data_IF_295398935658
#
_entry.id   IF_295398935658
#
_cell.length_a   1.000
_cell.length_b   1.000
_cell.length_c   1.000
_cell.angle_alpha   90.00
_cell.angle_beta   90.00
_cell.angle_gamma   90.00
#
_symmetry.space_group_name_H-M   'P 1'
#
loop_
_entity.id
_entity.type
_entity.pdbx_description
1 polymer ?
#
# COMPACT_ATOMS: atom_id res chain seq x y z
N UNK A 1 -18.93 -18.26 48.25
CA UNK A 1 -18.91 -17.20 47.30
C UNK A 1 -18.62 -18.33 45.74
N UNK A 2 -19.68 -18.73 45.31
CA UNK A 2 -19.48 -19.48 44.05
C UNK A 2 -18.76 -18.68 42.63
N UNK A 3 -17.35 -18.65 42.39
CA UNK A 3 -16.65 -18.06 41.42
C UNK A 3 -17.83 -18.38 39.65
N UNK A 4 -18.32 -18.13 39.07
CA UNK A 4 -18.74 -18.81 37.70
C UNK A 4 -17.79 -19.21 36.90
N UNK A 5 -17.65 -19.97 36.41
CA UNK A 5 -16.60 -20.93 35.37
C UNK A 5 -16.22 -19.67 34.62
N UNK A 6 -16.73 -18.75 34.31
CA UNK A 6 -16.41 -17.57 33.09
C UNK A 6 -15.19 -16.90 33.82
N UNK A 7 -15.59 -16.56 35.67
CA UNK A 7 -14.34 -15.65 36.47
C UNK A 7 -13.22 -16.66 36.37
N UNK A 8 -13.66 -17.67 36.74
CA UNK A 8 -12.29 -18.82 37.05
C UNK A 8 -11.09 -18.89 35.60
N UNK A 9 -12.45 -18.98 34.30
CA UNK A 9 -11.29 -18.90 32.63
C UNK A 9 -10.58 -17.44 32.59
N UNK A 10 -11.09 -16.89 33.01
CA UNK A 10 -10.75 -15.18 32.78
C UNK A 10 -9.66 -15.18 33.89
N UNK A 11 -9.70 -15.64 34.62
CA UNK A 11 -8.61 -15.54 35.87
C UNK A 11 -7.49 -16.37 35.58
N UNK A 12 -7.61 -17.38 35.30
CA UNK A 12 -6.50 -18.29 34.57
C UNK A 12 -5.67 -17.94 33.05
N UNK A 13 -6.74 -16.90 32.45
CA UNK A 13 -6.25 -16.91 31.63
C UNK A 13 -4.88 -15.45 31.66
N UNK A 14 -5.50 -14.23 32.41
CA UNK A 14 -4.65 -13.46 32.87
C UNK A 14 -3.93 -13.61 33.95
N UNK A 15 -3.94 -14.57 34.88
CA UNK A 15 -2.21 -15.00 35.18
C UNK A 15 -1.13 -15.99 34.30
N UNK A 16 -1.56 -16.55 33.15
CA UNK A 16 -0.61 -16.87 32.21
C UNK A 16 -0.38 -15.50 31.18
N UNK A 17 -0.99 -15.03 31.20
CA UNK A 17 -0.86 -13.85 30.09
C UNK A 17 0.25 -12.60 30.91
N UNK A 18 1.16 -12.83 29.97
CA UNK A 18 2.05 -11.71 30.46
C UNK A 18 1.00 -10.48 29.98
N UNK A 19 0.63 -9.48 31.07
CA UNK A 19 0.25 -8.40 31.44
C UNK A 19 0.40 -7.06 30.29
N UNK A 20 1.75 -7.31 29.66
CA UNK A 20 2.18 -6.80 28.83
C UNK A 20 1.69 -6.74 27.73
N UNK A 21 1.42 -8.43 26.99
CA UNK A 21 0.56 -8.51 25.78
C UNK A 21 -0.62 -8.57 25.71
N UNK A 22 -1.26 -8.33 26.78
CA UNK A 22 -2.89 -8.28 27.29
C UNK A 22 -3.12 -6.75 26.83
N UNK A 23 -2.44 -6.01 27.17
CA UNK A 23 -2.27 -4.47 27.02
C UNK A 23 -2.35 -4.34 25.06
N UNK A 24 -1.26 -4.95 24.97
CA UNK A 24 -0.81 -5.18 23.10
C UNK A 24 -2.15 -4.98 22.44
N UNK A 25 -2.74 -6.47 23.13
CA UNK A 25 -3.86 -6.98 22.37
C UNK A 25 -5.40 -5.94 22.27
N UNK A 26 -5.39 -5.24 23.72
CA UNK A 26 -6.48 -4.50 23.65
C UNK A 26 -6.38 -2.89 22.50
N UNK A 27 -5.15 -2.07 22.88
CA UNK A 27 -4.46 -1.19 22.43
C UNK A 27 -4.85 -1.62 20.49
N UNK A 28 -4.50 -2.81 20.09
CA UNK A 28 -5.00 -3.06 18.83
C UNK A 28 -6.49 -2.94 17.87
N UNK A 29 -7.59 -2.83 19.16
CA UNK A 29 -8.56 -2.27 18.96
C UNK A 29 -9.02 -0.94 18.45
N UNK A 30 -7.61 -0.52 19.01
CA UNK A 30 -7.68 1.13 18.50
C UNK A 30 -6.66 1.68 17.45
N UNK A 31 -6.20 0.54 16.60
CA UNK A 31 -5.51 0.66 15.77
C UNK A 31 -4.42 1.46 16.17
N UNK A 32 -3.52 1.06 17.58
CA UNK A 32 -1.95 1.20 18.03
C UNK A 32 -1.58 0.30 18.21
N UNK A 33 -0.45 0.44 17.70
CA UNK A 33 0.74 -0.95 17.95
C UNK A 33 2.17 -0.53 18.47
N UNK A 34 2.84 -1.43 19.37
CA UNK A 34 4.27 -1.44 19.97
C UNK A 34 4.87 -1.51 19.00
N UNK A 35 6.24 -0.59 18.23
CA UNK A 35 7.15 -0.24 17.63
C UNK A 35 8.32 -0.54 18.36
N UNK A 36 9.35 -1.27 17.94
CA UNK A 36 10.84 -1.50 18.01
C UNK A 36 11.89 -0.64 17.29
N UNK A 37 12.39 0.42 16.99
CA UNK A 37 13.08 1.63 15.93
C UNK A 37 14.46 1.08 16.51
N UNK A 38 15.57 0.52 15.61
CA UNK A 38 16.72 0.54 15.65
C UNK A 38 17.62 0.39 14.51
N UNK A 39 18.18 1.39 14.87
CA UNK A 39 19.32 1.80 13.46
C UNK A 39 20.31 2.84 14.21
N UNK A 40 21.05 2.95 13.36
CA UNK A 40 22.39 3.93 13.72
C UNK A 40 22.26 5.60 14.28
N UNK A 41 22.88 5.48 14.98
CA UNK A 41 22.86 7.10 16.27
C UNK A 41 21.75 8.11 14.90
N UNK A 42 22.65 8.46 13.42
CA UNK A 42 21.70 9.23 12.71
C UNK A 42 20.05 8.66 12.80
N UNK A 43 19.87 8.07 12.42
CA UNK A 43 18.72 7.61 12.33
C UNK A 43 17.59 8.01 13.42
N UNK A 44 18.52 7.37 14.60
CA UNK A 44 18.07 7.39 16.16
C UNK A 44 17.78 8.74 16.25
N UNK A 45 18.67 9.72 16.22
CA UNK A 45 18.80 11.42 16.27
C UNK A 45 17.68 11.65 15.66
N UNK A 46 17.27 11.62 14.56
CA UNK A 46 16.49 11.76 13.70
C UNK A 46 15.42 11.73 14.31
N UNK A 47 14.44 10.60 14.99
CA UNK A 47 13.67 9.74 15.13
C UNK A 47 12.94 10.67 15.81
N UNK A 48 13.92 10.74 17.24
CA UNK A 48 14.10 11.61 18.43
C UNK A 48 13.78 13.15 18.04
N UNK A 49 14.39 13.80 17.27
CA UNK A 49 14.01 15.07 16.74
C UNK A 49 12.11 15.36 16.32
N UNK A 50 11.95 14.23 15.66
CA UNK A 50 10.76 14.34 15.11
C UNK A 50 9.63 14.00 16.07
N UNK A 51 10.02 12.92 16.99
CA UNK A 51 9.20 13.00 18.06
C UNK A 51 9.01 14.24 19.58
N UNK A 52 10.03 14.78 19.73
CA UNK A 52 10.35 16.19 20.43
C UNK A 52 9.11 16.96 20.70
N UNK A 53 8.53 17.80 19.45
CA UNK A 53 7.30 18.04 19.16
C UNK A 53 6.06 17.45 19.85
N UNK A 54 6.07 16.65 20.04
CA UNK A 54 4.79 15.56 20.53
C UNK A 54 5.22 15.20 22.47
N UNK A 55 6.17 14.99 22.77
CA UNK A 55 6.33 14.75 23.81
C UNK A 55 5.96 15.84 24.62
N UNK A 56 5.45 15.48 26.07
CA UNK A 56 4.99 16.34 26.88
C UNK A 56 6.03 16.19 28.13
N UNK A 57 5.93 14.86 28.54
CA UNK A 57 7.15 14.59 29.65
C UNK A 57 8.04 13.81 29.30
N UNK A 58 9.02 13.46 29.88
CA UNK A 58 10.23 12.45 29.56
C UNK A 58 11.40 12.46 30.20
N UNK A 59 12.25 11.58 30.43
CA UNK A 59 13.16 11.57 31.35
C UNK A 59 14.24 11.98 30.46
N UNK A 60 14.90 13.15 31.39
CA UNK A 60 16.05 14.04 30.75
C UNK A 60 17.31 13.49 31.31
N UNK A 61 18.38 13.06 30.63
CA UNK A 61 19.74 12.62 31.23
C UNK A 61 20.35 13.30 30.38
N UNK A 62 21.89 13.51 31.37
CA UNK A 62 23.02 14.89 31.13
C UNK A 62 23.98 13.80 30.67
N UNK A 63 24.35 13.53 29.37
CA UNK A 63 25.30 13.10 28.94
C UNK A 63 25.81 13.81 28.38
N UNK A 64 27.88 13.88 28.86
CA UNK A 64 28.56 14.50 28.12
C UNK A 64 28.54 16.51 28.22
N UNK A 65 27.46 16.75 28.96
CA UNK A 65 27.44 17.80 29.22
C UNK A 65 26.34 18.28 28.17
N UNK A 66 25.47 17.65 27.71
CA UNK A 66 24.18 17.69 26.98
C UNK A 66 22.83 16.85 27.30
N UNK A 67 22.07 17.52 27.87
CA UNK A 67 20.59 17.22 28.01
C UNK A 67 20.09 16.03 27.28
N UNK A 68 19.72 15.02 26.91
CA UNK A 68 19.26 14.27 26.15
C UNK A 68 18.16 13.71 26.73
N UNK A 69 17.19 13.63 25.86
CA UNK A 69 15.94 12.37 26.30
C UNK A 69 16.19 10.71 26.74
N UNK A 70 16.71 9.91 27.25
CA UNK A 70 16.15 9.12 27.29
C UNK A 70 15.37 8.39 28.17
N UNK A 71 15.18 7.35 27.94
CA UNK A 71 14.17 6.81 29.29
C UNK A 71 12.69 6.43 28.63
N UNK A 72 11.71 6.88 29.58
CA UNK A 72 10.27 6.13 28.83
C UNK A 72 9.94 7.92 28.97
N UNK A 73 9.23 8.10 27.67
CA UNK A 73 8.19 9.32 27.50
C UNK A 73 6.85 8.93 27.08
N UNK A 74 5.75 10.28 27.93
CA UNK A 74 4.42 10.17 27.30
C UNK A 74 4.40 11.76 26.26
N UNK A 75 3.70 11.07 25.28
CA UNK A 75 3.57 12.34 24.13
C UNK A 75 1.73 12.20 23.50
N UNK A 76 1.50 13.44 22.79
CA UNK A 76 -0.12 13.47 22.55
C UNK A 76 -0.53 12.49 21.59
N UNK A 77 0.80 11.47 20.63
CA UNK A 77 0.53 10.51 19.71
C UNK A 77 1.36 9.41 20.65
N UNK A 78 2.17 9.27 21.24
CA UNK A 78 2.75 8.58 21.12
C UNK A 78 3.41 8.23 23.03
N UNK A 79 3.52 7.06 23.00
CA UNK A 79 4.12 6.35 24.94
C UNK A 79 5.06 5.43 24.59
N UNK A 80 6.55 5.84 25.01
CA UNK A 80 7.30 4.94 24.89
C UNK A 80 9.11 4.95 25.61
N UNK A 81 9.82 4.57 25.25
CA UNK A 81 11.44 4.42 25.60
C UNK A 81 12.26 4.70 24.76
N UNK A 82 13.36 5.79 25.12
CA UNK A 82 14.69 5.97 24.36
C UNK A 82 15.70 5.28 25.43
N UNK A 83 16.36 4.68 24.16
CA UNK A 83 17.84 4.10 25.01
C UNK A 83 18.85 4.60 23.98
N UNK A 84 19.32 5.26 24.76
CA UNK A 84 20.88 5.81 24.08
C UNK A 84 22.54 5.28 24.74
N UNK A 85 22.99 4.29 24.01
CA UNK A 85 23.89 3.27 24.74
C UNK A 85 24.85 2.73 23.83
N UNK A 86 25.14 1.16 23.85
CA UNK A 86 26.13 0.39 23.28
C UNK A 86 24.46 0.18 21.43
N UNK A 87 24.01 -0.14 22.09
CA UNK A 87 22.55 0.01 21.13
C UNK A 87 21.94 0.84 20.96
N UNK A 88 21.15 2.34 20.04
CA UNK A 88 20.51 2.95 20.43
C UNK A 88 19.63 2.22 19.69
N UNK A 89 18.16 2.68 20.37
CA UNK A 89 16.82 1.87 20.23
C UNK A 89 15.88 3.54 21.13
N UNK A 90 14.35 3.12 19.89
CA UNK A 90 13.27 3.90 20.09
C UNK A 90 12.03 2.96 20.36
N UNK A 91 11.63 2.37 21.46
CA UNK A 91 10.74 1.62 21.72
C UNK A 91 9.13 2.56 22.02
N UNK A 92 8.25 2.70 20.85
CA UNK A 92 6.90 3.09 20.83
C UNK A 92 5.84 2.85 20.79
N UNK A 93 4.79 2.61 21.55
CA UNK A 93 3.15 1.90 21.15
C UNK A 93 2.66 3.89 20.45
N UNK A 94 1.81 3.79 19.46
CA UNK A 94 1.50 4.67 18.57
C UNK A 94 0.63 4.09 17.00
N UNK A 95 0.04 5.07 16.67
CA UNK A 95 -0.70 4.67 15.20
C UNK A 95 0.43 4.45 14.32
N UNK A 96 -0.42 3.44 13.29
CA UNK A 96 0.73 3.08 12.16
C UNK A 96 0.83 4.78 11.21
N UNK A 97 0.36 4.85 11.42
CA UNK A 97 0.45 6.77 10.43
C UNK A 97 0.82 7.18 11.38
N UNK A 98 1.28 8.16 12.81
CA UNK A 98 1.94 8.63 13.37
C UNK A 98 3.63 7.83 13.23
N UNK A 99 3.43 6.22 13.38
CA UNK A 99 4.98 5.81 13.09
C UNK A 99 5.14 6.14 11.96
N UNK A 100 4.93 5.97 10.82
CA UNK A 100 5.57 6.37 9.40
C UNK A 100 5.88 8.16 9.57
N UNK A 101 5.27 8.37 10.20
CA UNK A 101 5.48 10.25 10.24
C UNK A 101 7.16 10.54 10.68
N UNK A 102 6.94 9.90 12.12
CA UNK A 102 8.39 9.93 12.35
C UNK A 102 9.48 9.07 12.33
N UNK A 103 9.57 7.96 11.83
CA UNK A 103 10.57 6.93 10.49
C UNK A 103 10.70 7.63 9.14
N UNK A 104 9.63 8.45 8.58
CA UNK A 104 10.32 9.40 7.30
C UNK A 104 11.75 9.40 6.88
N UNK A 105 12.32 9.83 5.85
CA UNK A 105 13.58 10.77 5.99
C UNK A 105 12.59 11.91 5.93
N UNK A 106 13.99 12.79 6.39
CA UNK A 106 13.90 14.66 6.45
C UNK A 106 13.06 14.93 5.03
N UNK A 107 13.30 14.45 3.99
CA UNK A 107 13.08 14.82 2.54
C UNK A 107 11.80 15.11 2.34
N UNK A 108 10.79 13.98 3.32
CA UNK A 108 9.84 13.94 3.14
C UNK A 108 8.31 14.58 3.82
N UNK A 109 9.06 15.75 4.97
CA UNK A 109 8.31 16.41 6.06
C UNK A 109 8.21 18.11 5.77
N UNK A 110 8.57 18.25 4.46
CA UNK A 110 7.80 19.56 4.09
C UNK A 110 6.64 19.73 3.05
N UNK A 111 5.57 20.32 3.58
CA UNK A 111 4.35 20.87 3.15
C UNK A 111 3.03 19.27 2.36
N UNK A 112 2.12 19.98 3.74
CA UNK A 112 0.90 19.70 3.26
C UNK A 112 0.42 20.67 2.46
N UNK A 113 0.19 20.61 1.02
CA UNK A 113 -0.14 21.68 0.37
C UNK A 113 -0.80 20.95 -0.94
N UNK A 114 -1.84 20.91 -1.39
CA UNK A 114 -2.89 20.45 -2.27
C UNK A 114 -1.92 20.77 -3.83
N UNK A 115 -1.26 20.34 -4.34
CA UNK A 115 -0.42 19.99 -5.41
C UNK A 115 0.35 19.32 -5.75
N UNK A 116 0.91 18.66 -6.28
CA UNK A 116 2.11 17.38 -6.61
C UNK A 116 2.83 18.19 -7.19
N UNK A 117 3.92 18.89 -6.76
CA UNK A 117 5.08 19.65 -7.07
C UNK A 117 6.54 18.76 -6.37
N UNK A 118 6.41 17.42 -6.30
CA UNK A 118 7.42 16.46 -5.75
C UNK A 118 8.33 15.97 -6.84
N UNK A 119 9.55 16.55 -6.97
CA UNK A 119 10.63 16.39 -7.95
C UNK A 119 10.04 14.46 -8.13
N UNK A 120 10.28 13.66 -9.29
CA UNK A 120 10.56 12.13 -9.13
C UNK A 120 11.29 11.76 -8.46
N UNK A 121 10.97 10.45 -7.40
CA UNK A 121 11.40 10.00 -6.65
C UNK A 121 12.19 8.80 -8.01
N UNK A 122 13.50 8.56 -7.61
CA UNK A 122 14.09 7.82 -8.33
C UNK A 122 13.70 6.45 -8.36
N UNK A 123 13.40 6.17 -6.69
CA UNK A 123 13.29 4.91 -6.09
C UNK A 123 11.32 4.67 -5.81
N UNK A 124 10.93 3.40 -6.10
CA UNK A 124 9.19 3.31 -6.08
C UNK A 124 9.24 2.03 -4.96
N UNK A 125 8.47 2.63 -4.22
CA UNK A 125 7.81 0.79 -3.56
C UNK A 125 7.00 -0.48 -4.30
N UNK A 126 7.45 -0.92 -4.58
CA UNK A 126 6.74 -2.52 -5.07
C UNK A 126 6.41 -3.62 -4.24
N UNK A 127 4.75 -3.71 -3.81
CA UNK A 127 4.64 -4.76 -3.20
C UNK A 127 4.28 -5.77 -4.04
N UNK A 128 4.77 -7.14 -3.45
CA UNK A 128 4.85 -7.85 -4.36
C UNK A 128 4.08 -9.04 -3.46
N UNK A 129 2.82 -9.76 -4.39
CA UNK A 129 2.46 -11.28 -3.31
C UNK A 129 3.06 -12.52 -3.15
N UNK A 130 3.28 -12.88 -2.05
CA UNK A 130 4.07 -13.92 -1.86
C UNK A 130 3.33 -15.18 -0.82
N UNK A 131 3.94 -16.26 -0.71
CA UNK A 131 2.98 -17.22 -0.07
C UNK A 131 2.10 -17.80 -0.98
N UNK A 132 1.81 -18.79 0.17
CA UNK A 132 0.47 -19.15 -0.50
C UNK A 132 -0.96 -18.93 -0.97
N UNK A 133 -2.25 -19.19 -1.67
CA UNK A 133 -3.17 -19.09 -1.19
C UNK A 133 -3.89 -19.02 0.18
N UNK A 134 -3.87 -20.14 0.68
CA UNK A 134 -3.99 -20.03 2.41
C UNK A 134 -3.35 -19.44 3.21
N UNK A 135 -2.48 -18.75 2.89
CA UNK A 135 -1.88 -17.77 3.81
C UNK A 135 -0.75 -16.98 2.69
N UNK A 136 -0.79 -15.86 2.30
CA UNK A 136 -0.32 -15.11 1.77
C UNK A 136 -0.29 -13.79 2.11
N UNK A 137 1.05 -13.11 2.11
CA UNK A 137 1.50 -11.75 2.02
C UNK A 137 1.98 -10.70 1.19
N UNK A 138 1.84 -9.54 1.01
CA UNK A 138 2.57 -8.75 0.28
C UNK A 138 3.89 -7.77 0.77
N UNK A 139 4.73 -8.31 0.15
CA UNK A 139 5.92 -7.85 0.24
C UNK A 139 6.60 -6.73 -0.45
N UNK A 140 7.21 -5.92 0.38
CA UNK A 140 7.85 -4.33 -0.03
C UNK A 140 9.11 -4.45 -0.73
N UNK A 141 9.54 -4.22 -1.84
CA UNK A 141 10.30 -4.05 -2.54
C UNK A 141 10.65 -3.01 -2.82
N UNK A 142 12.11 -2.06 -2.65
CA UNK A 142 12.43 -1.28 -2.91
C UNK A 142 13.25 -0.98 -4.19
N UNK A 143 12.65 -0.50 -5.79
CA UNK A 143 13.13 -0.44 -7.26
C UNK A 143 13.62 0.36 -7.47
N UNK A 144 14.82 0.74 -7.67
CA UNK A 144 15.54 2.00 -8.53
C UNK A 144 15.10 2.19 -10.10
N UNK A 145 14.48 3.12 -10.22
CA UNK A 145 14.05 3.19 -11.61
C UNK A 145 14.76 4.65 -11.92
N UNK A 146 16.13 5.25 -11.73
CA UNK A 146 16.48 6.05 -11.87
C UNK A 146 17.11 6.55 -13.77
N UNK A 147 17.44 5.16 -13.83
CA UNK A 147 17.61 5.69 -16.03
C UNK A 147 16.75 5.38 -16.61
N UNK A 148 15.51 4.90 -15.88
CA UNK A 148 14.06 4.75 -16.87
C UNK A 148 13.46 6.07 -16.92
N UNK A 149 13.30 6.19 -18.14
CA UNK A 149 12.42 8.02 -18.64
C UNK A 149 10.91 7.28 -19.61
N UNK A 150 9.85 8.01 -19.12
CA UNK A 150 8.99 7.72 -20.75
C UNK A 150 9.45 8.41 -21.71
N UNK A 151 8.38 6.91 -23.19
CA UNK A 151 8.96 7.54 -24.54
C UNK A 151 7.72 7.75 -25.06
N UNK A 152 7.82 8.98 -26.28
CA UNK A 152 6.73 8.44 -27.21
C UNK A 152 5.09 8.99 -26.19
N UNK A 153 4.67 8.41 -27.04
CA UNK A 153 3.17 8.09 -25.84
C UNK A 153 2.67 7.84 -24.84
N UNK A 154 3.93 7.21 -24.25
CA UNK A 154 3.57 6.92 -22.50
C UNK A 154 3.74 8.43 -21.97
N UNK A 155 4.18 9.39 -22.31
CA UNK A 155 4.12 10.63 -21.31
C UNK A 155 2.47 11.07 -21.66
N UNK A 156 1.75 11.25 -22.48
CA UNK A 156 0.41 11.60 -22.99
C UNK A 156 -0.23 10.71 -21.90
N UNK A 157 -0.28 9.15 -22.01
CA UNK A 157 -1.06 8.80 -20.98
C UNK A 157 -0.89 8.72 -19.41
N UNK A 158 0.24 9.32 -19.23
CA UNK A 158 0.91 9.33 -17.79
C UNK A 158 0.21 10.52 -17.23
N UNK A 159 0.78 11.57 -18.15
CA UNK A 159 -0.38 13.16 -17.72
C UNK A 159 -1.69 13.06 -17.83
N UNK A 160 -2.64 12.15 -19.11
CA UNK A 160 -3.67 12.30 -18.74
C UNK A 160 -4.38 11.17 -17.64
N UNK A 161 -3.84 10.10 -17.11
CA UNK A 161 -3.79 9.63 -16.30
C UNK A 161 -3.90 10.69 -14.53
N UNK A 162 -2.80 11.14 -14.84
CA UNK A 162 -2.57 12.54 -13.30
C UNK A 162 -3.42 13.19 -13.20
N UNK A 163 -3.78 13.36 -14.15
CA UNK A 163 -5.60 14.75 -14.63
C UNK A 163 -6.31 14.16 -14.00
N UNK A 164 -6.58 13.16 -14.41
CA UNK A 164 -8.04 12.52 -14.11
C UNK A 164 -7.76 12.23 -12.44
N UNK A 165 -6.75 11.45 -12.09
CA UNK A 165 -6.22 10.88 -10.46
C UNK A 165 -6.70 12.37 -10.23
N UNK A 166 -6.18 13.18 -10.32
CA UNK A 166 -5.78 14.84 -9.37
C UNK A 166 -7.65 14.96 -9.36
N UNK A 167 -8.35 15.10 -10.46
CA UNK A 167 -9.79 15.27 -10.27
C UNK A 167 -10.39 14.55 -9.27
N UNK A 168 -10.60 13.35 -9.14
CA UNK A 168 -11.32 12.25 -8.68
C UNK A 168 -10.63 12.04 -7.31
N UNK A 169 -9.43 11.90 -7.22
CA UNK A 169 -8.55 10.94 -5.96
C UNK A 169 -8.82 9.66 -6.18
N UNK A 170 -9.23 8.72 -7.76
CA UNK A 170 -8.69 7.56 -7.98
C UNK A 170 -8.92 7.60 -9.63
N UNK A 171 -8.30 6.63 -10.03
CA UNK A 171 -8.81 6.22 -11.87
C UNK A 171 -8.58 5.28 -12.01
N UNK A 172 -9.19 4.37 -12.91
CA UNK A 172 -9.13 3.08 -13.68
C UNK A 172 -9.00 3.50 -15.14
N UNK A 173 -8.15 2.51 -15.79
CA UNK A 173 -7.66 3.01 -17.35
C UNK A 173 -7.57 1.09 -17.96
N UNK A 174 -8.59 1.19 -18.64
CA UNK A 174 -7.17 0.31 -19.85
C UNK A 174 -6.31 0.78 -21.08
N UNK A 175 -5.60 -0.22 -21.02
CA UNK A 175 -4.74 0.23 -21.87
C UNK A 175 -3.81 -0.93 -22.61
N UNK A 176 -4.46 -1.07 -24.07
CA UNK A 176 -4.19 -2.19 -25.05
C UNK A 176 -2.97 -1.47 -26.02
N UNK A 177 -2.22 -3.17 -26.82
CA UNK A 177 -1.59 -3.00 -28.13
C UNK A 177 -0.87 -4.14 -28.01
N UNK A 178 -0.10 -4.24 -29.40
CA UNK A 178 0.97 -4.99 -29.26
C UNK A 178 1.97 -5.51 -28.57
N UNK A 179 2.74 -6.70 -27.96
CA UNK A 179 3.61 -7.00 -27.26
C UNK A 179 4.88 -6.41 -27.55
N UNK A 180 5.50 -5.67 -26.39
CA UNK A 180 6.58 -4.76 -26.20
C UNK A 180 6.51 -3.52 -26.40
N UNK A 181 4.94 -2.67 -26.55
CA UNK A 181 4.91 -1.39 -26.54
C UNK A 181 4.84 -0.57 -25.41
N UNK A 182 5.68 -0.99 -24.33
CA UNK A 182 5.67 -0.57 -22.83
C UNK A 182 4.52 -0.21 -22.39
N UNK A 183 3.51 -1.49 -22.56
CA UNK A 183 2.27 -0.83 -21.82
C UNK A 183 2.35 -1.28 -20.09
N UNK A 184 3.19 -2.21 -19.65
CA UNK A 184 3.17 -2.69 -18.04
C UNK A 184 4.69 -1.39 -17.67
N UNK A 185 5.05 -0.84 -18.12
CA UNK A 185 6.14 0.33 -18.22
C UNK A 185 5.57 1.60 -17.40
N UNK A 186 4.43 1.72 -18.37
CA UNK A 186 3.44 2.57 -17.80
C UNK A 186 2.96 2.97 -16.19
N UNK A 187 2.70 1.72 -15.74
CA UNK A 187 2.55 1.56 -14.07
C UNK A 187 3.73 2.40 -13.23
N UNK A 188 4.78 1.63 -13.93
CA UNK A 188 6.37 2.16 -13.28
C UNK A 188 6.71 3.24 -13.01
N UNK A 189 5.99 4.00 -13.95
CA UNK A 189 6.62 5.44 -14.54
C UNK A 189 5.70 5.81 -14.02
N UNK A 190 4.51 5.92 -13.89
CA UNK A 190 3.56 6.79 -13.03
C UNK A 190 4.02 6.57 -11.54
N UNK A 191 3.80 5.75 -11.39
CA UNK A 191 4.53 5.67 -9.77
C UNK A 191 5.94 6.29 -9.35
N UNK A 192 7.23 6.25 -10.23
CA UNK A 192 7.99 7.47 -10.01
C UNK A 192 7.17 8.79 -10.14
N UNK A 193 6.54 8.68 -11.42
CA UNK A 193 5.75 10.37 -11.24
C UNK A 193 5.35 10.62 -10.08
N UNK A 194 4.50 9.97 -9.53
CA UNK A 194 3.45 10.36 -8.25
C UNK A 194 4.49 9.81 -6.94
N UNK A 195 5.23 9.72 -6.80
CA UNK A 195 6.14 9.15 -5.65
C UNK A 195 5.32 8.14 -5.29
N UNK A 196 4.35 7.31 -6.22
CA UNK A 196 3.47 5.99 -5.62
C UNK A 196 4.10 5.11 -5.06
N UNK A 197 3.18 3.88 -4.78
CA UNK A 197 3.42 2.63 -4.44
C UNK A 197 2.93 2.12 -5.99
N UNK A 198 3.59 0.66 -6.08
CA UNK A 198 3.33 -0.20 -7.58
C UNK A 198 3.13 -1.78 -7.08
N UNK A 199 1.97 -2.10 -7.41
CA UNK A 199 1.62 -3.40 -7.30
C UNK A 199 1.38 -3.95 -8.51
N UNK A 200 1.58 -5.28 -8.80
CA UNK A 200 1.47 -5.85 -10.43
C UNK A 200 1.35 -7.54 -10.56
N UNK A 201 1.24 -8.05 -9.12
CA UNK A 201 1.06 -9.93 -8.82
C UNK A 201 -0.60 -9.82 -7.87
N UNK A 202 -1.10 -8.61 -8.04
CA UNK A 202 -2.44 -9.09 -7.43
C UNK A 202 -3.40 -9.42 -8.94
N UNK A 203 -4.13 -10.37 -8.46
CA UNK A 203 -5.03 -11.25 -9.29
C UNK A 203 -6.35 -11.40 -8.37
N UNK A 204 -7.31 -10.64 -8.83
CA UNK A 204 -8.66 -11.12 -8.28
C UNK A 204 -9.60 -12.12 -8.30
N UNK A 205 -9.04 -12.39 -9.47
CA UNK A 205 -9.38 -14.13 -9.18
C UNK A 205 -8.86 -15.55 -8.95
N UNK A 206 -7.70 -14.81 -7.91
CA UNK A 206 -6.28 -16.20 -7.42
C UNK A 206 -7.20 -16.17 -6.25
N UNK A 207 -7.29 -17.36 -5.29
CA UNK A 207 -7.81 -17.89 -4.63
C UNK A 207 -7.65 -16.79 -2.87
N UNK A 208 -8.45 -16.43 -2.68
CA UNK A 208 -7.80 -15.18 -1.24
C UNK A 208 -7.19 -14.05 -1.42
N UNK A 209 -7.11 -13.51 -2.50
CA UNK A 209 -6.56 -12.60 -2.82
C UNK A 209 -7.60 -11.82 -2.77
N UNK A 210 -7.31 -10.26 -2.21
CA UNK A 210 -8.74 -9.19 -2.00
C UNK A 210 -7.71 -8.05 -1.51
N UNK A 211 -8.44 -6.93 -2.01
CA UNK A 211 -7.50 -5.72 -2.17
C UNK A 211 -7.37 -5.19 -1.23
N UNK A 212 -8.39 -5.27 -0.02
CA UNK A 212 -7.87 -5.00 1.01
C UNK A 212 -6.47 -4.84 2.03
N UNK A 213 -6.19 -6.89 1.69
CA UNK A 213 -4.89 -7.30 2.38
C UNK A 213 -3.86 -6.44 1.85
N UNK A 214 -3.98 -6.18 0.20
CA UNK A 214 -2.98 -4.95 -0.36
C UNK A 214 -2.76 -3.77 0.50
N UNK A 215 -4.53 -3.11 0.62
CA UNK A 215 -4.41 -1.59 0.81
C UNK A 215 -3.91 -1.38 2.64
N UNK A 216 -3.80 -2.76 3.22
CA UNK A 216 -3.67 -3.04 4.92
C UNK A 216 -2.26 -2.48 4.48
N UNK A 217 -1.57 -3.45 3.55
CA UNK A 217 0.25 -3.62 3.96
C UNK A 217 0.79 -2.36 3.51
N UNK A 218 -0.10 -1.31 2.07
CA UNK A 218 0.38 0.05 1.96
C UNK A 218 0.34 0.82 3.07
N UNK A 219 1.55 1.34 3.85
CA UNK A 219 0.92 2.52 4.58
C UNK A 219 0.32 3.79 3.46
N UNK A 220 -1.02 4.08 4.23
CA UNK A 220 -1.59 5.28 3.33
C UNK A 220 -0.94 6.60 4.27
N UNK A 221 0.45 7.13 3.57
CA UNK A 221 1.07 8.09 3.55
C UNK A 221 0.64 8.83 2.13
N UNK A 222 -0.60 9.51 1.75
CA UNK A 222 -1.23 10.09 0.78
C UNK A 222 -0.75 10.24 -0.23
N UNK A 223 0.26 9.23 -0.73
CA UNK A 223 1.20 8.76 -1.80
C UNK A 223 -0.17 7.34 -2.95
N UNK A 224 -0.17 7.44 -3.79
CA UNK A 224 -1.33 6.67 -4.93
C UNK A 224 -0.93 5.36 -5.00
N UNK A 225 -1.41 4.38 -4.27
CA UNK A 225 -1.63 2.90 -5.02
C UNK A 225 -1.24 2.67 -6.39
N UNK A 226 -0.50 2.73 -7.01
CA UNK A 226 -0.74 2.06 -8.81
C UNK A 226 -1.05 0.38 -9.02
N UNK A 227 -2.15 -0.03 -8.98
CA UNK A 227 -2.33 -1.68 -9.23
C UNK A 227 -2.81 -1.73 -10.60
N UNK A 228 -1.50 -2.84 -10.79
CA UNK A 228 -1.97 -3.01 -12.24
C UNK A 228 -1.94 -4.64 -12.87
N UNK A 229 -2.97 -4.95 -13.24
CA UNK A 229 -3.63 -6.64 -13.64
C UNK A 229 -3.33 -6.36 -15.10
N UNK A 230 -2.40 -7.18 -15.67
CA UNK A 230 -1.72 -7.55 -16.92
C UNK A 230 -2.67 -8.56 -17.46
N UNK A 231 -2.75 -8.81 -18.60
CA UNK A 231 -2.94 -9.75 -19.66
C UNK A 231 -4.58 -9.93 -19.35
N UNK A 232 -5.40 -8.60 -19.14
CA UNK A 232 -6.79 -8.63 -18.50
C UNK A 232 -7.66 -9.50 -19.52
N UNK A 233 -7.33 -9.14 -21.12
CA UNK A 233 -8.34 -10.24 -22.13
C UNK A 233 -7.96 -11.88 -21.86
N UNK A 234 -7.01 -12.91 -21.67
CA UNK A 234 -7.07 -13.60 -20.87
C UNK A 234 -7.99 -14.31 -20.00
N UNK A 235 -8.08 -13.13 -18.77
CA UNK A 235 -8.87 -12.87 -17.70
C UNK A 235 -10.46 -13.23 -18.16
N UNK A 236 -10.49 -12.42 -18.64
CA UNK A 236 -11.87 -12.02 -19.30
C UNK A 236 -12.51 -12.89 -19.97
N UNK A 237 -11.81 -13.61 -21.16
CA UNK A 237 -11.53 -14.51 -21.92
C UNK A 237 -12.33 -15.66 -21.34
N UNK A 238 -11.19 -15.92 -20.36
CA UNK A 238 -11.70 -17.02 -19.37
C UNK A 238 -13.16 -17.06 -17.91
N UNK A 239 -13.49 -16.24 -18.01
CA UNK A 239 -14.89 -15.43 -17.42
C UNK A 239 -15.34 -15.93 -18.09
N UNK A 240 -15.62 -15.28 -19.47
CA UNK A 240 -16.24 -15.61 -20.61
C UNK A 240 -16.84 -17.01 -20.84
N UNK A 241 -15.91 -17.55 -20.94
CA UNK A 241 -16.18 -19.19 -21.39
C UNK A 241 -16.70 -20.33 -20.31
N UNK A 242 -16.62 -19.21 -19.24
CA UNK A 242 -16.96 -20.28 -17.95
C UNK A 242 -15.86 -21.23 -17.29
N UNK A 243 -14.51 -21.02 -17.97
CA UNK A 243 -13.43 -22.09 -17.96
C UNK A 243 -12.71 -22.12 -16.88
N UNK A 244 -12.89 -20.07 -16.29
CA UNK A 244 -12.61 -20.11 -15.20
C UNK A 244 -13.34 -20.85 -13.79
N UNK A 245 -12.48 -21.87 -12.82
CA UNK A 245 -12.94 -22.81 -11.45
C UNK A 245 -12.41 -22.22 -10.49
N UNK A 246 -13.63 -21.57 -9.47
CA UNK A 246 -13.56 -21.08 -8.37
C UNK A 246 -12.97 -22.01 -7.26
N UNK A 247 -11.59 -21.77 -6.21
CA UNK A 247 -11.27 -22.54 -5.55
C UNK A 247 -12.89 -22.87 -4.70
N UNK A 248 -12.77 -24.42 -4.49
CA UNK A 248 -13.86 -24.93 -3.14
C UNK A 248 -13.23 -24.38 -2.12
N UNK A 249 -12.35 -23.89 -1.39
CA UNK A 249 -12.07 -23.61 -0.28
C UNK A 249 -11.49 -22.65 0.18
N UNK A 250 -11.50 -22.04 -1.00
CA UNK A 250 -10.51 -20.57 -0.59
C UNK A 250 -11.41 -19.69 -1.77
N UNK A 251 -12.60 -18.32 -1.29
CA UNK A 251 -13.04 -17.77 -2.30
C UNK A 251 -12.52 -17.12 -2.90
N UNK A 252 -12.31 -16.70 -4.44
CA UNK A 252 -11.59 -15.84 -5.09
C UNK A 252 -12.92 -15.00 -5.33
N UNK A 253 -11.73 -13.26 -5.32
CA UNK A 253 -12.56 -12.29 -5.42
C UNK A 253 -14.01 -12.39 -6.75
N UNK A 254 -13.38 -12.71 -7.81
CA UNK A 254 -13.77 -12.63 -9.44
C UNK A 254 -13.46 -14.32 -9.54
N UNK A 255 -14.68 -14.61 -10.41
CA UNK A 255 -15.07 -15.99 -10.43
C UNK A 255 -15.85 -16.03 -11.45
N UNK A 256 -16.43 -14.78 -11.88
CA UNK A 256 -17.49 -15.07 -13.52
C UNK A 256 -17.91 -13.33 -13.48
N UNK A 257 -18.59 -13.00 -14.87
CA UNK A 257 -18.53 -11.44 -15.03
C UNK A 257 -19.62 -11.06 -14.25
N UNK A 258 -20.21 -11.54 -13.15
CA UNK A 258 -21.25 -10.31 -12.44
C UNK A 258 -20.12 -9.85 -11.33
N UNK A 259 -19.33 -11.06 -10.70
CA UNK A 259 -18.41 -10.50 -9.64
C UNK A 259 -17.02 -9.76 -9.83
N UNK A 260 -16.60 -9.56 -11.55
CA UNK A 260 -16.25 -8.77 -12.55
C UNK A 260 -16.45 -7.50 -12.60
N UNK A 261 -17.89 -7.35 -12.37
CA UNK A 261 -18.38 -6.05 -13.12
C UNK A 261 -18.22 -5.36 -11.31
N UNK A 262 -18.84 -6.38 -11.11
CA UNK A 262 -18.68 -5.90 -9.12
C UNK A 262 -17.38 -5.11 -8.55
N UNK A 263 -16.20 -5.87 -9.12
CA UNK A 263 -15.33 -5.38 -8.56
C UNK A 263 -14.62 -4.39 -9.49
N UNK A 264 -15.30 -4.20 -10.77
CA UNK A 264 -14.50 -3.26 -11.11
C UNK A 264 -15.85 -1.70 -10.76
N UNK A 265 -16.88 -1.71 -10.34
CA UNK A 265 -17.77 -0.59 -9.34
C UNK A 265 -16.88 -0.15 -8.31
N UNK A 266 -16.94 -1.49 -7.48
CA UNK A 266 -15.95 -1.39 -5.91
C UNK A 266 -14.77 -0.31 -6.72
N UNK A 267 -14.22 0.04 -7.02
CA UNK A 267 -13.09 0.67 -7.69
C UNK A 267 -13.31 2.27 -7.39
N UNK A 268 -14.79 2.06 -7.14
CA UNK A 268 -15.13 3.70 -6.94
C UNK A 268 -14.85 4.31 -5.65
N UNK A 269 -14.61 3.12 -4.76
CA UNK A 269 -14.91 3.42 -3.20
C UNK A 269 -13.36 3.62 -2.52
N UNK A 270 -12.27 3.33 -3.64
CA UNK A 270 -10.55 2.92 -3.21
C UNK A 270 -9.75 4.60 -3.48
N UNK A 271 -10.04 5.49 -2.40
CA UNK A 271 -9.05 6.43 -3.05
C UNK A 271 -8.06 6.47 -2.69
N UNK A 272 -7.35 7.19 -3.57
CA UNK A 272 -5.73 6.73 -3.53
C UNK A 272 -5.54 5.48 -4.58
N UNK A 273 -6.12 4.87 -5.44
CA UNK A 273 -6.00 3.75 -5.92
C UNK A 273 -6.02 4.69 -7.67
N UNK A 274 -5.16 3.72 -8.37
CA UNK A 274 -5.17 3.91 -9.70
C UNK A 274 -4.86 2.48 -10.33
N UNK A 275 -5.98 1.79 -10.65
CA UNK A 275 -6.22 0.70 -11.23
C UNK A 275 -5.68 0.80 -13.30
N UNK A 276 -4.77 -0.03 -13.73
CA UNK A 276 -4.21 -0.13 -14.95
C UNK A 276 -4.78 -0.97 -15.42
N UNK A 277 -5.34 -1.44 -16.25
CA UNK A 277 -5.60 -3.19 -17.04
C UNK A 277 -4.95 -2.46 -18.33
N UNK A 278 -3.84 -4.24 -18.43
CA UNK A 278 -3.15 -4.09 -19.83
C UNK A 278 -3.83 -5.40 -20.61
N UNK A 279 -3.25 -4.66 -22.06
CA UNK A 279 -4.58 -6.72 -22.77
C UNK A 279 -3.67 -6.16 -23.99
N UNK A 280 -3.53 -7.04 -24.73
CA UNK A 280 -2.73 -7.33 -26.09
C UNK A 280 -4.04 -7.35 -26.63
N UNK A 281 -5.27 -7.28 -26.40
CA UNK A 281 -6.37 -7.40 -27.45
C UNK A 281 -7.30 -5.91 -27.42
N UNK A 282 -7.62 -5.50 -28.48
CA UNK A 282 -8.38 -4.21 -28.40
C UNK A 282 -9.53 -4.28 -27.68
N UNK A 283 -9.98 -2.97 -27.48
CA UNK A 283 -11.32 -2.73 -26.29
C UNK A 283 -12.44 -3.27 -27.37
N UNK A 284 -12.59 -3.22 -28.87
CA UNK A 284 -13.41 -2.91 -29.84
C UNK A 284 -13.52 -4.52 -29.33
N UNK A 285 -12.77 -5.71 -29.42
CA UNK A 285 -12.95 -7.09 -29.54
C UNK A 285 -13.06 -7.78 -28.05
N UNK A 286 -12.85 -6.98 -26.86
CA UNK A 286 -13.34 -7.50 -25.71
C UNK A 286 -15.01 -7.10 -25.64
N UNK A 287 -15.46 -5.98 -26.23
CA UNK A 287 -16.75 -5.51 -26.57
C UNK A 287 -17.58 -6.42 -27.32
N UNK A 288 -17.08 -7.15 -28.25
CA UNK A 288 -17.58 -7.76 -28.92
C UNK A 288 -18.08 -9.28 -28.10
N UNK A 289 -17.08 -9.51 -26.71
CA UNK A 289 -17.23 -10.61 -25.83
C UNK A 289 -18.37 -10.13 -25.09
N UNK A 290 -18.72 -9.12 -24.76
CA UNK A 290 -19.35 -8.40 -23.58
C UNK A 290 -19.00 -6.98 -23.11
N UNK A 291 -19.79 -5.98 -23.72
CA UNK A 291 -19.61 -4.52 -23.72
C UNK A 291 -19.31 -4.33 -21.94
N UNK A 292 -20.66 -5.01 -21.10
CA UNK A 292 -20.30 -5.33 -19.69
C UNK A 292 -19.14 -5.13 -18.90
N UNK A 293 -17.75 -5.77 -19.55
CA UNK A 293 -16.69 -6.22 -19.11
C UNK A 293 -16.06 -4.54 -18.84
N UNK A 294 -15.83 -3.62 -19.80
CA UNK A 294 -14.98 -2.58 -20.09
C UNK A 294 -16.03 -1.17 -20.33
N UNK A 295 -17.16 -1.03 -19.87
CA UNK A 295 -18.36 0.04 -20.19
C UNK A 295 -17.92 0.89 -19.67
N UNK A 296 -18.07 2.48 -20.23
CA UNK A 296 -17.88 3.80 -19.48
C UNK A 296 -18.70 3.47 -18.08
N UNK A 297 -18.08 4.26 -16.96
CA UNK A 297 -18.49 4.36 -15.72
C UNK A 297 -17.40 3.77 -15.28
N UNK A 298 -16.96 2.41 -15.51
CA UNK A 298 -15.90 1.61 -15.06
C UNK A 298 -14.54 1.81 -15.69
N UNK A 299 -14.38 1.93 -16.36
CA UNK A 299 -13.00 3.01 -16.73
C UNK A 299 -13.37 3.97 -16.88
N UNK A 300 -12.13 5.05 -16.58
CA UNK A 300 -12.39 5.89 -17.35
C UNK A 300 -11.87 6.88 -18.84
N UNK A 301 -10.78 5.91 -19.16
CA UNK A 301 -10.69 6.17 -20.34
C UNK A 301 -9.68 4.96 -21.11
N UNK A 302 -9.80 4.57 -22.50
CA UNK A 302 -8.19 3.32 -23.13
C UNK A 302 -7.91 4.11 -23.74
N UNK A 303 -6.73 3.65 -23.82
CA UNK A 303 -5.25 3.86 -24.77
C UNK A 303 -4.87 2.87 -25.69
N UNK A 304 -4.66 2.83 -27.27
CA UNK A 304 -3.87 2.40 -27.87
C UNK A 304 -2.42 2.27 -27.53
N UNK A 305 -1.77 1.44 -27.34
CA UNK A 305 -0.10 1.78 -28.12
C UNK A 305 -0.07 0.76 -28.75
N UNK A 306 0.82 1.74 -30.19
CA UNK A 306 0.95 0.99 -31.47
C UNK A 306 2.54 1.02 -31.91
N UNK A 307 3.02 1.51 -30.79
CA UNK A 307 4.71 1.82 -31.55
C UNK A 307 5.41 1.12 -30.63
N UNK A 308 5.60 -0.13 -31.23
CA UNK A 308 7.15 -0.64 -30.57
C UNK A 308 8.22 -0.07 -29.94
N UNK A 309 8.57 -0.22 -28.52
CA UNK A 309 9.92 0.80 -28.30
C UNK A 309 10.65 -0.18 -28.10
N UNK A 310 11.75 0.04 -29.18
CA UNK A 310 13.32 -0.49 -29.45
C UNK A 310 14.09 -0.13 -27.94
N UNK A 311 14.84 -1.35 -27.40
CA UNK A 311 15.29 -1.15 -25.95
C UNK A 311 16.60 -1.19 -26.41
#
# INVERSE_FOLDING_TARGET
MNLTTTQVVVGYFMYYMNPFYAILFILRFFNVNYYVIQGDKETISRIIRKLMPYIKTAYIKQINGREMNTGYFWGRRAIGNIELGNEDFVSVITTPEFYAQITCPDECSAQVTLAPTRKPSEKINVYTRRGTYKNFYYLRVCLDLGHISPLGQQNDILTKITEVYSKLGRATFFIHGDSCTGKSTIGYLLAKQMCGNYCHTFNPCDPGDNLISLLTEVTRDEQPIILVIEEVDGLLQAIHDKTHKPNQEVPSLVYNKSSWCTFLDDMTFYRGLILILTSNTSKEKIDELDVAYLRPGRIHANYSMNVQIEV
#
